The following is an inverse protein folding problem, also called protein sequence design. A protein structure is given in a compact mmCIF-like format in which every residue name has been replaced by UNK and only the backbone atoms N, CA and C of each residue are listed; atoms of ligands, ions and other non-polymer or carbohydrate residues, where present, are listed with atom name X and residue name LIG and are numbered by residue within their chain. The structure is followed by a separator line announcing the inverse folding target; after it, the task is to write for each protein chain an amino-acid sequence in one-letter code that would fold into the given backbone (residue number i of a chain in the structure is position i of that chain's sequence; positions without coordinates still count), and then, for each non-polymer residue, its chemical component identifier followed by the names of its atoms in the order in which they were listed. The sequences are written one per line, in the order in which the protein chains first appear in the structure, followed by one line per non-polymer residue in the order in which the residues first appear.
data_IF_425590364097
#
_entry.id   IF_425590364097
#
_cell.length_a   1.000
_cell.length_b   1.000
_cell.length_c   1.000
_cell.angle_alpha   90.00
_cell.angle_beta   90.00
_cell.angle_gamma   90.00
#
_symmetry.space_group_name_H-M   'P 1'
#
loop_
_entity.id
_entity.type
_entity.pdbx_description
1 polymer ?
#
# COMPACT_ATOMS: atom_id res chain seq x y z
N UNK A 1 -8.87 -0.41 -65.13
CA UNK A 1 -8.51 0.22 -64.10
C UNK A 1 -9.10 0.87 -63.40
N UNK A 2 -9.54 0.37 -61.70
CA UNK A 2 -10.45 1.18 -60.82
C UNK A 2 -9.56 0.70 -59.62
N UNK A 3 -8.74 1.08 -58.97
CA UNK A 3 -8.17 1.18 -57.65
C UNK A 3 -9.36 1.76 -56.63
N UNK A 4 -10.31 0.46 -55.82
CA UNK A 4 -10.81 1.47 -54.66
C UNK A 4 -9.91 1.63 -53.47
N UNK A 5 -9.54 2.60 -52.68
CA UNK A 5 -8.49 3.09 -51.95
C UNK A 5 -9.76 3.13 -50.60
N UNK A 6 -9.30 2.16 -49.64
CA UNK A 6 -10.26 2.37 -48.46
C UNK A 6 -9.28 2.84 -47.43
N UNK A 7 -9.82 4.02 -47.00
CA UNK A 7 -9.34 5.19 -46.27
C UNK A 7 -9.55 4.67 -44.82
N UNK A 8 -8.84 3.90 -44.02
CA UNK A 8 -9.67 3.20 -42.83
C UNK A 8 -9.08 5.14 -42.43
N UNK A 9 -10.08 5.48 -41.72
CA UNK A 9 -9.94 6.97 -40.58
C UNK A 9 -9.56 6.40 -39.24
N UNK A 10 -8.85 5.91 -39.12
CA UNK A 10 -8.66 5.74 -37.11
C UNK A 10 -8.77 7.18 -36.34
N UNK A 11 -9.87 7.17 -35.96
CA UNK A 11 -10.00 8.43 -34.93
C UNK A 11 -9.29 7.82 -33.85
N UNK A 12 -7.98 7.84 -33.39
CA UNK A 12 -7.79 7.99 -32.01
C UNK A 12 -8.61 9.22 -31.24
N UNK A 13 -9.38 8.53 -30.62
CA UNK A 13 -10.05 9.49 -29.29
C UNK A 13 -8.84 9.71 -28.49
N UNK A 14 -8.21 11.13 -28.09
CA UNK A 14 -7.71 11.45 -27.24
C UNK A 14 -8.68 11.18 -25.76
N UNK A 15 -8.15 9.89 -25.45
CA UNK A 15 -8.78 10.10 -23.72
C UNK A 15 -8.41 11.49 -22.91
N UNK A 16 -9.20 12.11 -22.41
CA UNK A 16 -8.32 13.33 -21.64
C UNK A 16 -7.57 12.28 -20.52
N UNK A 17 -6.46 12.77 -20.61
CA UNK A 17 -5.37 12.43 -19.22
C UNK A 17 -5.73 12.91 -18.26
N UNK A 18 -6.22 11.86 -17.24
CA UNK A 18 -6.59 11.74 -15.96
C UNK A 18 -5.37 11.78 -15.26
N UNK A 19 -5.08 13.03 -15.77
CA UNK A 19 -3.81 13.72 -14.71
C UNK A 19 -4.19 14.20 -13.52
N UNK A 20 -4.54 13.32 -12.54
CA UNK A 20 -4.97 13.41 -10.53
C UNK A 20 -3.80 12.18 -10.39
N UNK A 21 -2.44 12.27 -11.10
CA UNK A 21 -1.55 11.65 -9.91
C UNK A 21 -2.58 12.32 -8.76
N UNK A 22 -2.86 11.32 -8.03
CA UNK A 22 -3.14 11.35 -6.39
C UNK A 22 -1.67 11.25 -6.05
N UNK A 23 -1.30 12.26 -5.04
CA UNK A 23 -0.37 12.24 -4.69
C UNK A 23 -0.77 11.12 -3.46
N UNK A 24 -0.29 10.24 -3.71
CA UNK A 24 -0.05 9.11 -2.79
C UNK A 24 1.38 9.58 -2.20
N UNK A 25 1.93 10.23 -1.55
CA UNK A 25 2.70 10.37 -0.62
C UNK A 25 2.84 8.96 -0.10
N UNK A 26 3.06 8.15 -0.44
CA UNK A 26 4.00 6.51 -0.35
C UNK A 26 5.05 6.92 0.52
N UNK A 27 5.49 6.73 2.00
CA UNK A 27 6.15 7.36 2.49
C UNK A 27 7.34 6.97 2.22
N UNK A 28 8.48 8.02 1.54
CA UNK A 28 9.33 7.22 0.56
C UNK A 28 10.59 6.30 0.74
N UNK A 29 10.42 6.18 2.28
CA UNK A 29 10.87 4.75 2.55
C UNK A 29 10.14 3.76 3.31
N UNK A 30 9.65 2.60 2.54
CA UNK A 30 9.40 1.79 3.28
C UNK A 30 10.48 0.57 3.54
N UNK A 31 11.37 1.12 4.02
CA UNK A 31 12.69 0.08 4.05
C UNK A 31 13.80 1.15 5.36
N UNK A 32 13.71 0.33 6.35
CA UNK A 32 14.35 0.60 7.83
C UNK A 32 15.91 0.17 7.07
N UNK A 33 16.42 1.06 7.31
CA UNK A 33 18.01 0.97 7.03
C UNK A 33 18.86 0.57 8.40
N UNK A 34 19.22 -0.45 8.54
CA UNK A 34 20.01 -1.28 9.42
C UNK A 34 21.69 -1.89 9.24
N UNK A 35 22.50 -2.33 9.99
CA UNK A 35 23.94 -2.74 9.63
C UNK A 35 23.19 -4.60 9.53
N UNK A 36 24.31 -4.91 8.36
CA UNK A 36 24.06 -6.25 7.90
C UNK A 36 24.27 -7.22 9.02
N UNK A 37 24.71 -6.86 10.47
CA UNK A 37 24.77 -7.69 11.23
C UNK A 37 23.94 -8.58 12.22
N UNK A 38 22.98 -7.35 11.79
CA UNK A 38 21.29 -7.13 12.40
C UNK A 38 20.14 -7.66 11.59
N UNK A 39 20.82 -7.35 10.52
CA UNK A 39 19.63 -7.87 9.54
C UNK A 39 18.72 -9.88 9.86
N UNK A 40 19.96 -10.70 10.25
CA UNK A 40 18.95 -12.05 10.14
C UNK A 40 18.27 -11.88 11.06
N UNK A 41 18.78 -11.07 12.25
CA UNK A 41 17.51 -10.61 13.79
C UNK A 41 16.27 -9.95 13.25
N UNK A 42 16.15 -9.39 12.62
CA UNK A 42 15.47 -8.56 11.83
C UNK A 42 14.16 -9.43 10.77
N UNK A 43 14.77 -9.70 10.06
CA UNK A 43 14.31 -10.47 9.66
C UNK A 43 13.62 -11.69 9.92
N UNK A 44 13.82 -12.63 11.16
CA UNK A 44 13.06 -13.40 12.45
C UNK A 44 12.18 -12.66 13.05
N UNK A 45 12.16 -11.58 13.02
CA UNK A 45 10.71 -10.62 13.32
C UNK A 45 9.85 -10.16 12.55
N UNK A 46 10.24 -10.14 11.16
CA UNK A 46 9.35 -9.87 9.97
C UNK A 46 8.62 -11.39 9.18
N UNK A 47 9.49 -12.20 10.03
CA UNK A 47 8.76 -13.23 9.63
C UNK A 47 8.09 -13.97 10.82
N UNK A 48 7.61 -13.12 11.92
CA UNK A 48 6.94 -13.42 13.33
C UNK A 48 5.49 -12.88 12.93
N UNK A 49 5.60 -11.59 12.64
CA UNK A 49 4.40 -10.54 11.85
C UNK A 49 3.86 -11.14 10.78
N UNK A 50 4.81 -11.73 9.76
CA UNK A 50 3.96 -12.02 8.45
C UNK A 50 3.28 -13.64 8.74
N UNK A 51 3.26 -14.23 9.44
CA UNK A 51 2.77 -15.38 10.12
C UNK A 51 1.29 -15.60 10.11
N UNK A 52 1.08 -14.83 10.27
CA UNK A 52 -0.52 -14.68 10.09
C UNK A 52 -1.76 -14.60 9.40
N UNK A 53 -2.96 -15.49 9.21
CA UNK A 53 -3.80 -16.04 8.18
C UNK A 53 -5.00 -14.25 7.86
N UNK A 54 -4.36 -13.74 7.00
CA UNK A 54 -4.98 -12.66 7.12
C UNK A 54 -6.84 -12.77 6.42
N UNK A 55 -7.55 -12.58 6.97
CA UNK A 55 -8.89 -12.62 6.64
C UNK A 55 -9.52 -11.43 5.96
N UNK A 56 -9.89 -11.84 4.41
CA UNK A 56 -10.63 -10.62 3.78
C UNK A 56 -12.15 -10.72 4.10
N UNK A 57 -12.53 -10.15 4.81
CA UNK A 57 -13.98 -9.34 5.03
C UNK A 57 -14.67 -8.84 4.27
N UNK A 58 -14.19 -8.27 3.06
CA UNK A 58 -14.54 -7.05 2.27
C UNK A 58 -14.77 -5.86 3.04
N UNK A 59 -13.73 -5.69 4.28
CA UNK A 59 -14.04 -4.93 5.12
C UNK A 59 -12.48 -3.99 5.14
N UNK A 60 -12.29 -2.51 5.44
CA UNK A 60 -10.69 -2.41 6.02
C UNK A 60 -10.86 -2.52 7.02
N UNK A 61 -10.29 -3.59 7.18
CA UNK A 61 -9.83 -3.90 8.46
C UNK A 61 -8.34 -4.29 8.49
N UNK A 62 -7.37 -4.28 7.18
CA UNK A 62 -6.13 -4.85 7.54
C UNK A 62 -5.04 -4.05 7.96
N UNK A 63 -4.89 -2.72 8.39
CA UNK A 63 -4.72 -2.54 9.89
C UNK A 63 -4.56 -2.82 11.21
N UNK A 64 -6.00 -2.84 11.30
CA UNK A 64 -6.35 -3.76 12.67
C UNK A 64 -5.89 -5.02 12.51
N UNK A 65 -5.71 -6.08 11.39
CA UNK A 65 -5.18 -7.46 11.52
C UNK A 65 -3.83 -7.24 11.76
N UNK A 66 -3.00 -6.37 10.83
CA UNK A 66 -1.98 -6.38 10.92
C UNK A 66 -1.41 -5.67 12.68
N UNK A 67 -1.78 -4.93 13.57
CA UNK A 67 -1.66 -4.55 15.05
C UNK A 67 -1.66 -5.70 15.97
N UNK A 68 -2.93 -6.65 15.50
CA UNK A 68 -3.02 -8.20 16.33
C UNK A 68 -1.82 -8.85 16.29
N UNK A 69 -0.89 -8.58 15.26
CA UNK A 69 0.39 -9.42 15.21
C UNK A 69 1.35 -9.10 16.58
N UNK A 70 1.67 -7.62 16.63
CA UNK A 70 2.65 -6.68 17.52
C UNK A 70 2.59 -7.66 18.89
N UNK A 71 1.17 -7.71 19.59
CA UNK A 71 1.51 -8.34 21.09
C UNK A 71 2.08 -10.05 20.72
N UNK A 72 1.26 -10.76 19.60
CA UNK A 72 1.71 -11.73 19.98
C UNK A 72 3.46 -11.92 19.26
N UNK A 73 4.07 -11.08 18.66
CA UNK A 73 5.85 -10.83 18.75
C UNK A 73 6.62 -10.40 19.71
N UNK A 74 5.89 -9.61 20.72
CA UNK A 74 6.74 -9.35 21.33
C UNK A 74 7.43 -9.98 22.50
N UNK A 75 7.38 -11.33 22.90
CA UNK A 75 8.35 -11.78 23.40
C UNK A 75 9.74 -12.15 22.64
N UNK A 76 9.45 -12.06 21.43
CA UNK A 76 10.02 -12.77 20.47
C UNK A 76 10.81 -11.44 20.32
N UNK A 77 10.28 -10.19 19.55
CA UNK A 77 11.05 -9.15 19.40
C UNK A 77 12.07 -8.86 21.19
N UNK A 78 11.43 -8.49 22.28
CA UNK A 78 12.23 -8.36 23.01
C UNK A 78 13.62 -9.44 23.04
N UNK A 79 13.48 -10.44 22.45
CA UNK A 79 14.42 -11.51 22.67
C UNK A 79 15.92 -11.15 21.58
N UNK A 80 15.19 -10.63 20.38
CA UNK A 80 15.98 -10.41 19.44
C UNK A 80 16.53 -9.18 19.69
N UNK A 81 16.39 -8.33 19.95
CA UNK A 81 16.53 -6.60 20.70
C UNK A 81 17.97 -6.77 21.14
N UNK A 82 17.76 -7.91 22.30
CA UNK A 82 19.29 -8.70 23.23
C UNK A 82 20.08 -8.93 22.22
N UNK A 83 19.67 -9.77 21.31
CA UNK A 83 20.65 -10.20 20.32
C UNK A 83 21.19 -9.07 19.37
N UNK A 84 20.55 -7.98 18.82
CA UNK A 84 21.04 -7.26 18.17
C UNK A 84 22.10 -5.98 18.74
N UNK A 85 21.70 -6.06 20.13
CA UNK A 85 22.38 -4.97 21.43
C UNK A 85 24.10 -5.65 21.50
N UNK A 86 24.10 -7.23 22.01
CA UNK A 86 24.99 -7.82 21.88
C UNK A 86 25.76 -7.99 20.49
N UNK A 87 24.84 -8.40 19.21
CA UNK A 87 26.00 -8.72 17.89
C UNK A 87 26.57 -7.18 17.44
N UNK A 88 25.82 -5.42 17.72
CA UNK A 88 26.60 -4.21 17.53
C UNK A 88 27.59 -4.30 18.31
N UNK A 89 28.00 -4.63 19.68
CA UNK A 89 28.97 -4.32 20.54
C UNK A 89 30.23 -5.05 20.25
N UNK A 90 29.62 -6.25 19.35
CA UNK A 90 30.83 -6.93 18.99
C UNK A 90 32.01 -6.46 17.90
N UNK A 91 31.19 -5.63 17.69
CA UNK A 91 32.63 -4.85 16.54
C UNK A 91 32.55 -3.41 15.77
N UNK A 92 32.45 -3.08 14.73
CA UNK A 92 33.07 -2.01 14.09
C UNK A 92 31.38 -1.46 14.13
N UNK A 93 30.14 -1.80 14.00
CA UNK A 93 29.07 -1.82 14.10
C UNK A 93 28.28 -1.04 14.59
N UNK A 94 29.09 -0.82 16.15
CA UNK A 94 28.30 -0.03 17.02
C UNK A 94 28.72 1.81 16.94
N UNK A 95 29.53 2.31 15.76
CA UNK A 95 29.54 3.62 15.19
C UNK A 95 28.73 4.00 13.76
N UNK A 96 27.72 2.72 13.16
CA UNK A 96 26.62 2.93 12.41
C UNK A 96 25.64 2.63 13.22
N UNK A 97 25.41 1.86 14.02
CA UNK A 97 24.05 1.90 14.80
C UNK A 97 24.28 1.43 16.55
N UNK A 98 24.34 2.45 17.00
CA UNK A 98 24.96 1.95 18.74
C UNK A 98 23.46 1.44 19.06
N UNK A 99 24.42 0.29 19.91
CA UNK A 99 23.68 -0.70 20.81
C UNK A 99 22.29 -0.65 21.14
N UNK A 100 22.30 0.33 21.80
CA UNK A 100 21.30 0.85 22.34
C UNK A 100 19.91 1.12 21.49
N UNK A 101 19.96 1.99 20.37
CA UNK A 101 18.91 1.49 18.97
C UNK A 101 18.52 0.21 18.64
N UNK A 102 18.95 -0.44 18.89
CA UNK A 102 18.39 -1.85 17.87
C UNK A 102 17.14 -1.76 18.14
N UNK A 103 16.63 -1.70 19.79
CA UNK A 103 14.87 -1.34 19.75
C UNK A 103 14.14 -0.78 18.68
N UNK A 104 15.21 0.89 18.52
CA UNK A 104 14.23 1.59 17.47
C UNK A 104 13.63 0.90 16.33
N UNK A 105 15.11 -0.06 15.81
CA UNK A 105 14.88 -0.72 14.22
C UNK A 105 13.62 -1.66 14.27
N UNK A 106 13.19 -2.74 15.58
CA UNK A 106 12.07 -3.50 15.64
C UNK A 106 10.63 -2.67 15.72
N UNK A 107 10.94 -1.41 16.23
CA UNK A 107 9.82 -0.26 16.29
C UNK A 107 9.14 -0.08 14.85
N UNK A 108 10.13 0.69 14.07
CA UNK A 108 10.06 0.92 12.84
C UNK A 108 9.40 -0.34 11.96
N UNK A 109 9.88 -1.46 12.41
CA UNK A 109 9.61 -2.37 11.19
C UNK A 109 8.18 -3.02 11.25
N UNK A 110 7.61 -2.80 13.05
CA UNK A 110 6.29 -2.74 13.41
C UNK A 110 5.18 -1.76 13.26
N UNK A 111 5.52 -0.41 13.12
CA UNK A 111 5.19 0.66 12.26
C UNK A 111 5.07 0.57 10.74
N UNK A 112 5.88 -0.22 10.06
CA UNK A 112 5.72 -0.44 8.74
C UNK A 112 4.97 -1.75 8.47
N UNK A 113 4.72 -2.84 9.29
CA UNK A 113 4.26 -3.67 9.07
C UNK A 113 2.42 -3.02 9.44
N UNK A 114 2.06 -2.37 10.38
CA UNK A 114 0.73 -1.85 10.04
C UNK A 114 0.59 -0.82 8.60
N UNK A 115 1.36 -0.12 9.25
CA UNK A 115 1.62 0.81 7.95
C UNK A 115 0.69 0.12 6.36
N UNK A 116 1.67 -1.21 6.15
CA UNK A 116 0.96 -2.13 5.21
C UNK A 116 -0.57 -1.84 5.07
N UNK A 117 -0.90 -2.99 6.50
CA UNK A 117 -2.49 -3.05 6.41
C UNK A 117 -3.27 -1.52 6.17
N UNK A 118 -2.91 -0.34 6.83
CA UNK A 118 -3.28 0.46 6.25
C UNK A 118 -3.44 1.12 4.56
N UNK A 119 -2.46 0.64 4.00
CA UNK A 119 -2.39 0.95 2.48
C UNK A 119 -3.17 0.31 1.71
N UNK A 120 -3.24 -1.29 2.27
CA UNK A 120 -4.39 -2.09 1.85
C UNK A 120 -5.78 -1.69 1.81
N UNK A 121 -5.69 -1.01 3.23
CA UNK A 121 -7.22 -0.36 3.99
C UNK A 121 -7.96 0.21 2.57
N UNK A 122 -6.93 1.60 2.50
CA UNK A 122 -7.17 2.47 1.36
C UNK A 122 -7.12 1.80 -0.16
N UNK A 123 -6.54 1.10 -0.61
CA UNK A 123 -6.67 0.41 -1.80
C UNK A 123 -8.07 0.16 -1.78
N UNK A 124 -8.63 -0.82 -1.54
CA UNK A 124 -9.97 -1.95 -1.08
C UNK A 124 -10.79 -0.29 -0.77
N UNK A 125 -10.36 0.82 -0.02
CA UNK A 125 -11.82 1.79 -0.17
C UNK A 125 -11.86 2.56 -1.54
N UNK A 126 -10.66 2.50 -2.12
CA UNK A 126 -10.68 3.67 -3.36
C UNK A 126 -11.26 2.81 -4.34
N UNK A 127 -11.10 1.28 -4.03
CA UNK A 127 -11.83 0.08 -5.58
C UNK A 127 -13.22 0.29 -5.21
N UNK A 128 -13.98 0.59 -3.84
CA UNK A 128 -15.44 0.34 -3.64
C UNK A 128 -15.85 2.21 -3.90
N UNK A 129 -15.31 2.96 -3.57
CA UNK A 129 -15.38 4.00 -4.26
C UNK A 129 -15.75 4.22 -6.27
N UNK A 130 -14.86 3.62 -6.83
CA UNK A 130 -14.92 3.71 -7.89
C UNK A 130 -15.86 2.81 -8.51
N UNK A 131 -16.00 1.58 -7.79
CA UNK A 131 -17.17 0.57 -8.18
C UNK A 131 -18.74 1.46 -7.95
N UNK A 132 -18.95 1.50 -6.83
CA UNK A 132 -19.92 2.88 -7.13
C UNK A 132 -20.47 4.10 -7.97
N UNK A 133 -19.17 4.50 -8.49
CA UNK A 133 -19.36 5.53 -9.59
C UNK A 133 -19.70 5.06 -10.85
N UNK A 134 -19.15 3.97 -11.17
CA UNK A 134 -20.03 3.35 -12.37
C UNK A 134 -20.90 2.71 -12.48
N UNK A 135 -21.98 2.50 -11.10
CA UNK A 135 -23.34 1.78 -10.91
C UNK A 135 -24.12 2.98 -11.15
N UNK A 136 -23.68 4.24 -10.76
CA UNK A 136 -24.62 5.42 -11.13
C UNK A 136 -24.90 5.65 -12.55
N UNK A 137 -26.41 5.40 -13.23
CA UNK A 137 -26.86 5.63 -14.15
C UNK A 137 -26.60 6.87 -14.94
N UNK A 138 -25.86 6.74 -16.47
CA UNK A 138 -25.14 8.23 -17.15
C UNK A 138 -26.87 8.55 -17.83
N UNK A 139 -27.90 8.42 -17.16
CA UNK A 139 -29.19 8.71 -17.60
C UNK A 139 -29.59 10.25 -16.85
N UNK A 140 -29.36 11.31 -17.56
CA UNK A 140 -29.80 12.65 -17.01
C UNK A 140 -29.53 13.98 -18.34
N UNK A 141 -29.56 12.82 -19.40
CA UNK A 141 -29.54 13.68 -20.96
C UNK A 141 -30.87 13.51 -21.79
N UNK A 142 -31.25 12.85 -21.32
CA UNK A 142 -32.85 12.87 -22.54
C UNK A 142 -33.65 14.20 -21.83
N UNK A 143 -33.08 15.37 -22.41
CA UNK A 143 -33.41 17.01 -22.59
C UNK A 143 -34.88 16.36 -23.23
N UNK A 144 -36.12 16.01 -22.57
CA UNK A 144 -37.53 16.15 -23.42
C UNK A 144 -37.02 17.58 -24.26
N UNK A 145 -37.00 17.50 -25.21
CA UNK A 145 -37.67 18.77 -25.90
C UNK A 145 -39.08 18.90 -26.18
N UNK A 146 -39.66 20.23 -25.13
CA UNK A 146 -41.25 19.99 -25.48
C UNK A 146 -41.53 20.35 -27.06
N UNK A 147 -42.29 19.29 -27.12
CA UNK A 147 -42.69 19.93 -29.18
C UNK A 147 -44.22 20.39 -28.76
N UNK A 148 -43.47 21.85 -29.32
CA UNK A 148 -44.44 22.96 -29.08
C UNK A 148 -44.96 22.51 -30.72
N UNK A 149 -46.22 21.54 -30.63
CA UNK A 149 -47.35 22.17 -31.70
C UNK A 149 -47.80 23.30 -32.12
N UNK A 150 -48.01 23.75 -33.06
CA UNK A 150 -49.33 24.34 -33.82
C UNK A 150 -48.98 25.60 -33.30
N UNK A 151 -49.10 27.15 -34.02
CA UNK A 151 -50.46 27.87 -34.72
C UNK A 151 -49.59 28.38 -36.18
#
# INVERSE_FOLDING_TARGET
MLTTALALTLTMQAAPNMDQAVETALPTYWVTEYPIIIKPLVDDYRRCLNYADRRFRREADFAEQHAADIPRCEKLKAKLVRQSEEALRQGRWSEVLAPEKAGDVFRTVAEVHVSRGRDFDRQLMRQYAMQEARMVPTDLTNEVIPNEASN
#
